data_IF_921067113916
#
_entry.id   IF_921067113916
#
_cell.length_a   1.000
_cell.length_b   1.000
_cell.length_c   1.000
_cell.angle_alpha   90.00
_cell.angle_beta   90.00
_cell.angle_gamma   90.00
#
_symmetry.space_group_name_H-M   'P 1'
#
loop_
_entity.id
_entity.type
_entity.pdbx_description
1 polymer ?
#
# COMPACT_ATOMS: atom_id res chain seq x y z
N UNK A 1 19.57 0.89 5.17
CA UNK A 1 18.97 2.04 6.03
C UNK A 1 17.14 0.68 5.86
N UNK A 2 16.74 1.16 7.13
CA UNK A 2 15.84 0.54 7.68
C UNK A 2 14.57 1.70 7.53
N UNK A 3 13.21 1.55 6.46
CA UNK A 3 12.59 2.28 6.36
C UNK A 3 11.64 2.18 7.59
N UNK A 4 11.26 3.03 8.06
CA UNK A 4 10.42 2.82 9.45
C UNK A 4 9.06 3.37 8.45
N UNK A 5 8.52 2.24 7.53
CA UNK A 5 7.43 2.34 6.77
C UNK A 5 6.33 1.47 7.09
N UNK A 6 5.47 1.54 7.19
CA UNK A 6 4.51 0.57 7.47
C UNK A 6 3.65 0.65 6.30
N UNK A 7 3.67 -0.66 5.93
CA UNK A 7 3.12 -1.43 4.72
C UNK A 7 2.18 -1.94 5.46
N UNK A 8 0.85 -2.45 5.10
CA UNK A 8 -0.07 -3.28 5.83
C UNK A 8 -1.30 -3.42 4.73
N UNK A 9 -1.84 -5.01 4.49
CA UNK A 9 -3.38 -5.24 3.57
C UNK A 9 -4.37 -5.01 4.97
N UNK A 10 -5.04 -4.17 5.01
CA UNK A 10 -6.62 -4.07 5.94
C UNK A 10 -7.25 -5.09 5.89
N UNK A 11 -8.02 -5.35 6.31
CA UNK A 11 -9.04 -6.16 6.60
C UNK A 11 -9.87 -6.40 4.87
N UNK A 12 -9.73 -5.17 4.14
CA UNK A 12 -10.87 -5.44 2.86
C UNK A 12 -9.81 -5.81 1.84
N UNK A 13 -8.40 -6.43 2.16
CA UNK A 13 -7.41 -6.86 0.93
C UNK A 13 -7.09 -5.61 0.64
N UNK A 14 -7.01 -4.39 1.03
CA UNK A 14 -6.48 -3.03 0.41
C UNK A 14 -5.30 -3.07 0.91
N UNK A 15 -4.06 -2.78 0.06
CA UNK A 15 -2.68 -2.40 1.06
C UNK A 15 -2.54 -0.77 1.40
N UNK A 16 -2.17 -0.59 2.57
CA UNK A 16 -1.89 0.70 2.98
C UNK A 16 -0.58 0.84 2.93
N UNK A 17 0.00 2.17 2.47
CA UNK A 17 0.92 2.63 3.02
C UNK A 17 1.14 4.16 3.48
N UNK A 18 1.96 3.96 4.75
CA UNK A 18 2.00 5.24 5.36
C UNK A 18 3.06 5.75 5.79
N UNK A 19 3.14 6.90 5.50
CA UNK A 19 4.68 7.46 6.02
C UNK A 19 5.16 7.62 7.04
N UNK A 20 6.47 7.09 7.24
CA UNK A 20 6.88 7.21 8.96
C UNK A 20 6.74 8.80 9.82
N UNK A 21 6.99 8.51 10.73
CA UNK A 21 7.60 9.92 11.68
C UNK A 21 8.71 10.12 11.03
N UNK A 22 8.91 11.78 11.11
CA UNK A 22 9.71 12.44 10.56
C UNK A 22 10.97 12.42 11.98
N UNK A 23 11.44 11.05 12.26
CA UNK A 23 13.05 10.99 13.01
C UNK A 23 14.02 10.91 12.58
N UNK A 24 13.61 10.70 10.97
CA UNK A 24 15.32 10.60 10.14
C UNK A 24 15.01 11.57 8.58
N UNK A 25 16.06 11.92 8.15
CA UNK A 25 15.69 12.68 6.63
C UNK A 25 15.49 11.27 6.18
N UNK A 26 14.26 11.77 5.23
CA UNK A 26 13.74 10.53 4.61
C UNK A 26 12.36 10.07 4.93
N UNK A 27 12.04 9.70 6.03
CA UNK A 27 10.69 9.37 6.35
C UNK A 27 9.47 9.55 5.86
N UNK A 28 9.64 10.61 5.33
CA UNK A 28 8.30 11.15 4.91
C UNK A 28 8.19 11.22 3.28
N UNK A 29 8.66 10.49 2.79
CA UNK A 29 8.35 10.50 0.99
C UNK A 29 8.18 8.91 0.75
N UNK A 30 8.07 8.37 1.64
CA UNK A 30 8.13 6.77 0.50
C UNK A 30 6.61 6.60 -0.09
N UNK A 31 5.82 6.96 0.63
CA UNK A 31 4.39 6.43 0.18
C UNK A 31 4.51 7.51 -1.47
N UNK A 32 5.08 8.83 -1.23
CA UNK A 32 4.96 9.37 -2.56
C UNK A 32 5.82 8.96 -3.48
N UNK A 33 6.94 7.98 -3.14
CA UNK A 33 7.85 7.63 -4.40
C UNK A 33 7.79 6.45 -4.48
N UNK A 34 6.89 5.23 -3.56
CA UNK A 34 6.21 4.23 -4.34
C UNK A 34 5.28 4.34 -5.10
N UNK A 35 4.29 5.08 -4.59
CA UNK A 35 3.30 5.90 -5.75
C UNK A 35 3.91 6.06 -7.13
N UNK A 36 5.16 7.11 -6.99
CA UNK A 36 5.85 7.26 -8.31
C UNK A 36 5.67 6.08 -8.91
N UNK A 37 7.18 5.33 -8.02
CA UNK A 37 7.85 4.04 -9.28
C UNK A 37 6.56 3.33 -9.87
N UNK A 38 5.57 3.03 -8.81
CA UNK A 38 4.56 2.36 -9.49
C UNK A 38 3.45 2.53 -10.83
N UNK A 39 3.62 4.24 -11.03
CA UNK A 39 3.21 5.01 -11.70
C UNK A 39 4.14 4.72 -13.82
N UNK A 40 4.98 5.18 -13.07
CA UNK A 40 6.15 5.00 -13.94
C UNK A 40 6.14 3.30 -14.54
N UNK A 41 6.00 2.54 -13.80
CA UNK A 41 5.76 1.14 -13.96
C UNK A 41 4.28 0.70 -14.72
N UNK A 42 3.48 1.69 -14.83
CA UNK A 42 2.32 1.38 -15.39
C UNK A 42 1.28 0.58 -14.29
N UNK A 43 1.62 0.46 -13.08
CA UNK A 43 1.01 -0.71 -12.32
C UNK A 43 -0.33 0.17 -12.06
N UNK A 44 -0.28 1.17 -11.57
CA UNK A 44 -1.39 2.15 -11.12
C UNK A 44 -1.55 3.59 -12.04
N UNK A 45 -2.80 4.22 -11.93
CA UNK A 45 -2.10 5.29 -13.17
C UNK A 45 -3.18 6.48 -12.72
N UNK A 46 -4.57 5.76 -12.17
CA UNK A 46 -5.99 6.42 -11.81
C UNK A 46 -6.02 6.67 -10.21
N UNK A 47 -5.64 8.08 -9.76
CA UNK A 47 -6.07 8.69 -8.64
C UNK A 47 -7.83 8.18 -7.97
N UNK A 48 -7.95 7.89 -7.38
CA UNK A 48 -9.45 7.43 -6.54
C UNK A 48 -10.30 6.12 -7.30
N UNK A 49 -9.16 5.30 -8.05
CA UNK A 49 -9.97 4.08 -8.84
C UNK A 49 -8.75 3.11 -8.00
N UNK A 50 -7.21 3.15 -8.74
CA UNK A 50 -6.11 2.12 -8.17
C UNK A 50 -5.79 2.52 -6.87
N UNK A 51 -5.56 3.99 -6.74
CA UNK A 51 -5.19 4.36 -5.21
C UNK A 51 -5.93 5.54 -4.55
N UNK A 52 -6.25 5.56 -3.71
CA UNK A 52 -6.76 7.14 -2.89
C UNK A 52 -5.41 7.28 -2.08
N UNK A 53 -5.25 8.47 -1.27
CA UNK A 53 -4.30 9.07 -0.73
C UNK A 53 -5.69 10.14 0.65
N UNK A 54 -5.10 10.08 1.81
CA UNK A 54 -5.81 10.54 2.93
C UNK A 54 -4.52 11.25 3.57
N UNK A 55 -4.95 11.65 4.50
CA UNK A 55 -4.01 12.51 5.31
C UNK A 55 -4.51 12.16 6.73
N UNK A 56 -3.68 11.61 7.55
CA UNK A 56 -3.23 10.92 8.88
C UNK A 56 -3.32 12.31 9.91
N UNK A 57 -4.61 12.02 10.39
CA UNK A 57 -4.63 12.90 11.88
C UNK A 57 -3.40 12.90 12.57
N UNK A 58 -2.94 14.30 13.20
CA UNK A 58 -2.28 14.07 14.56
C UNK A 58 -1.07 14.40 14.08
N UNK A 59 -0.42 14.42 13.11
CA UNK A 59 0.72 15.38 12.82
C UNK A 59 1.03 16.86 12.65
N UNK A 60 1.73 16.99 13.23
CA UNK A 60 1.64 18.87 13.70
C UNK A 60 2.15 19.45 13.00
N UNK A 61 3.41 20.29 12.74
CA UNK A 61 3.85 20.85 11.70
C UNK A 61 3.79 20.34 10.29
N UNK A 62 4.04 19.14 10.11
CA UNK A 62 3.61 18.60 8.78
C UNK A 62 2.54 17.30 8.62
N UNK A 63 1.66 17.67 7.25
CA UNK A 63 1.15 16.11 7.19
C UNK A 63 1.99 15.31 6.65
N UNK A 64 1.33 13.98 7.07
CA UNK A 64 1.47 12.49 6.98
C UNK A 64 0.59 12.54 6.30
N UNK A 65 0.58 11.52 5.07
CA UNK A 65 -0.14 11.08 3.79
C UNK A 65 -0.04 9.11 3.99
N UNK A 66 -1.38 8.68 4.08
CA UNK A 66 -2.18 7.81 3.92
C UNK A 66 -2.05 6.74 2.55
N UNK A 67 -1.10 6.20 1.60
CA UNK A 67 -1.78 5.93 0.33
C UNK A 67 -2.50 4.28 0.72
N UNK A 68 -3.77 3.99 -0.07
CA UNK A 68 -4.62 3.02 0.05
C UNK A 68 -5.05 2.91 -1.23
N UNK A 69 -3.71 1.63 -1.70
CA UNK A 69 -4.64 0.67 -2.88
C UNK A 69 -6.00 -0.16 -3.09
N UNK A 70 -6.08 0.09 -4.29
CA UNK A 70 -7.55 -0.86 -4.44
C UNK A 70 -7.29 -2.49 -4.31
N UNK A 71 -8.04 -3.42 -3.78
CA UNK A 71 -7.76 -4.56 -3.52
C UNK A 71 -7.03 -5.43 -4.97
N UNK A 72 -8.12 -4.97 -5.94
CA UNK A 72 -7.45 -5.33 -7.06
C UNK A 72 -6.25 -5.22 -7.76
N UNK A 73 -5.83 -4.40 -7.32
CA UNK A 73 -3.90 -3.43 -7.48
C UNK A 73 -3.11 -4.30 -6.64
N UNK A 74 -4.06 -4.60 -5.43
CA UNK A 74 -3.15 -4.92 -4.25
C UNK A 74 -2.06 -6.18 -4.24
N UNK A 75 -2.03 -7.34 -4.98
CA UNK A 75 -1.10 -8.44 -5.31
C UNK A 75 -0.09 -7.67 -6.18
N UNK A 76 -0.55 -7.07 -7.24
CA UNK A 76 0.53 -7.13 -8.18
C UNK A 76 1.46 -5.32 -7.75
N UNK A 77 0.81 -4.52 -6.97
CA UNK A 77 1.43 -3.50 -6.34
C UNK A 77 2.29 -4.50 -4.79
N UNK A 78 2.08 -5.23 -4.31
CA UNK A 78 3.01 -5.29 -3.19
C UNK A 78 4.10 -6.40 -3.35
N UNK A 79 3.54 -7.08 -4.52
CA UNK A 79 5.31 -7.77 -5.49
C UNK A 79 6.15 -6.71 -6.04
N UNK A 80 5.76 -5.82 -6.47
CA UNK A 80 6.32 -4.67 -7.03
C UNK A 80 6.94 -3.64 -6.08
N UNK A 81 6.73 -3.18 -5.20
CA UNK A 81 7.36 -2.91 -4.19
C UNK A 81 8.38 -3.45 -3.45
N UNK A 82 7.96 -5.02 -3.34
CA UNK A 82 8.99 -5.64 -2.42
C UNK A 82 10.71 -5.39 -3.59
N UNK A 83 10.03 -5.53 -5.11
CA UNK A 83 11.12 -5.42 -6.15
C UNK A 83 12.09 -3.98 -5.91
N UNK A 84 11.03 -2.68 -6.44
CA UNK A 84 11.84 -1.25 -6.33
C UNK A 84 12.13 -1.55 -4.65
N UNK A 85 12.15 -2.01 -3.98
CA UNK A 85 12.39 -1.17 -2.06
C UNK A 85 12.63 -2.41 -1.59
N UNK A 86 13.87 -3.08 -1.57
CA UNK A 86 14.50 -4.44 -1.03
C UNK A 86 14.53 -4.06 0.30
N UNK A 87 13.71 -5.10 1.51
CA UNK A 87 13.89 -5.19 2.20
C UNK A 87 12.72 -4.61 3.03
N UNK A 88 11.80 -3.76 2.32
CA UNK A 88 10.39 -3.67 2.97
C UNK A 88 9.48 -4.50 3.36
N UNK A 89 9.05 -4.84 4.60
CA UNK A 89 7.84 -5.60 5.15
C UNK A 89 6.37 -4.67 5.17
N UNK A 90 5.82 -5.68 4.28
CA UNK A 90 4.28 -5.53 4.37
C UNK A 90 3.71 -6.96 5.10
N UNK A 91 2.84 -6.24 5.92
CA UNK A 91 2.74 -6.63 6.78
C UNK A 91 0.98 -7.24 6.53
N UNK A 92 0.61 -8.83 7.37
CA UNK A 92 -0.94 -8.85 6.64
C UNK A 92 -1.19 -9.28 5.16
N UNK A 93 -0.15 -9.85 4.26
CA UNK A 93 -0.26 -10.20 3.02
C UNK A 93 -0.81 -11.61 3.32
N UNK A 94 -1.07 -12.31 3.96
CA UNK A 94 -2.46 -13.71 4.07
C UNK A 94 -3.85 -13.11 3.69
N UNK A 95 -4.55 -11.75 3.83
CA UNK A 95 -5.56 -11.09 3.54
C UNK A 95 -5.84 -11.31 1.85
N UNK A 96 -4.90 -11.02 1.40
CA UNK A 96 -4.58 -10.67 -0.14
C UNK A 96 -5.29 -12.07 -1.31
N UNK A 97 -5.17 -13.30 -0.30
CA UNK A 97 -6.30 -14.35 -0.82
C UNK A 97 -7.44 -14.29 -0.59
N UNK A 98 -8.24 -14.00 0.06
CA UNK A 98 -9.51 -13.89 0.75
C UNK A 98 -10.41 -13.76 -0.51
N UNK A 99 -10.72 -12.99 -1.06
CA UNK A 99 -11.38 -13.09 -2.53
C UNK A 99 -11.59 -14.05 -3.49
N UNK A 100 -9.92 -14.88 -3.59
CA UNK A 100 -10.15 -16.65 -4.40
C UNK A 100 -11.12 -17.24 -3.87
N UNK A 101 -11.59 -17.42 -2.65
CA UNK A 101 -11.54 -18.82 -1.91
C UNK A 101 -13.35 -18.28 -1.39
N UNK A 102 -14.30 -17.31 -2.13
CA UNK A 102 -15.63 -16.95 -1.83
C UNK A 102 -16.28 -16.79 -2.55
N UNK A 103 -15.46 -17.09 -3.61
CA UNK A 103 -16.78 -17.31 -5.12
C UNK A 103 -16.48 -18.91 -5.72
N UNK A 104 -15.98 -19.69 -4.99
CA UNK A 104 -15.64 -21.29 -5.18
C UNK A 104 -16.85 -21.90 -4.38
N UNK A 105 -17.65 -20.98 -3.41
CA UNK A 105 -18.87 -21.68 -2.63
C UNK A 105 -19.79 -21.79 -3.06
N UNK A 106 -20.49 -20.52 -4.31
CA UNK A 106 -21.72 -20.64 -4.53
C UNK A 106 -22.14 -20.95 -6.04
N UNK A 107 -21.65 -22.15 -6.53
CA UNK A 107 -22.11 -23.17 -7.42
C UNK A 107 -22.44 -24.42 -7.03
N UNK A 108 -23.22 -24.51 -6.37
CA UNK A 108 -23.91 -25.97 -5.95
C UNK A 108 -24.98 -25.74 -5.09
N UNK A 109 -26.42 -25.19 -5.23
CA UNK A 109 -27.24 -26.15 -4.61
C UNK A 109 -28.42 -25.51 -5.70
#
# INVERSE_FOLDING_TARGET
>A
MTYKTIASVNQKGQLELKDGKLEKIGDHIFAYHAVLALCDKKIVSEVNKDFFISELPGSGFYSQYKVTFSADKTPQVAEELEKIFPGIEISGKEKMNIDSHVNSQLVTI
#
